data_IF_185566171575
#
_entry.id   IF_185566171575
#
_cell.length_a   1.000
_cell.length_b   1.000
_cell.length_c   1.000
_cell.angle_alpha   90.00
_cell.angle_beta   90.00
_cell.angle_gamma   90.00
#
_symmetry.space_group_name_H-M   'P 1'
#
loop_
_entity.id
_entity.type
_entity.pdbx_description
1 polymer ?
#
# COMPACT_ATOMS: atom_id res chain seq x y z
N UNK A 1 -15.62 18.58 -28.63
CA UNK A 1 -14.98 19.07 -27.55
C UNK A 1 -14.27 17.83 -27.09
N UNK A 2 -12.74 19.10 -27.06
CA UNK A 2 -11.81 18.28 -26.71
C UNK A 2 -11.78 18.13 -25.08
N UNK A 3 -11.55 16.33 -24.79
CA UNK A 3 -11.74 16.50 -23.29
C UNK A 3 -10.16 16.63 -23.26
N UNK A 4 -9.63 17.45 -22.74
CA UNK A 4 -8.20 17.99 -22.01
C UNK A 4 -7.67 17.01 -21.14
N UNK A 5 -6.31 16.35 -21.69
CA UNK A 5 -5.52 15.37 -21.50
C UNK A 5 -5.11 15.71 -20.02
N UNK A 6 -5.53 15.63 -19.37
CA UNK A 6 -5.42 16.18 -17.89
C UNK A 6 -4.48 14.94 -16.79
N UNK A 7 -2.97 14.94 -17.82
CA UNK A 7 -2.02 13.83 -17.42
C UNK A 7 -2.01 13.71 -15.71
N UNK A 8 -2.45 12.92 -15.49
CA UNK A 8 -2.08 12.22 -13.87
C UNK A 8 -0.53 12.58 -13.85
N UNK A 9 -0.14 13.12 -12.67
CA UNK A 9 1.16 12.72 -12.14
C UNK A 9 1.50 11.58 -11.27
N UNK A 10 2.16 10.34 -11.73
CA UNK A 10 1.83 9.35 -11.24
C UNK A 10 3.21 8.94 -10.51
N UNK A 11 2.61 8.27 -9.22
CA UNK A 11 3.74 8.18 -8.22
C UNK A 11 3.78 6.52 -7.47
N UNK A 12 4.67 5.85 -7.84
CA UNK A 12 4.69 4.34 -7.52
C UNK A 12 5.72 4.12 -6.10
N UNK A 13 4.77 3.88 -5.16
CA UNK A 13 5.19 3.76 -3.74
C UNK A 13 5.01 2.27 -3.53
N UNK A 14 6.45 1.80 -3.46
CA UNK A 14 7.13 0.87 -2.52
C UNK A 14 7.20 0.82 -1.24
N UNK A 15 6.33 -0.01 -0.32
CA UNK A 15 6.54 0.05 1.56
C UNK A 15 7.70 -0.99 1.18
N UNK A 16 8.30 -1.44 0.78
CA UNK A 16 9.64 -1.98 0.80
C UNK A 16 10.70 -1.23 2.23
N UNK A 17 11.06 -1.52 3.38
CA UNK A 17 11.70 -0.74 4.33
C UNK A 17 12.97 -1.58 4.11
N UNK A 18 14.07 -0.36 3.29
CA UNK A 18 15.11 -0.66 2.91
C UNK A 18 15.76 0.25 4.46
N UNK A 19 16.38 -0.75 5.36
CA UNK A 19 16.83 -0.30 6.62
C UNK A 19 18.72 0.25 6.48
N UNK A 20 18.62 1.60 6.11
CA UNK A 20 20.10 2.18 6.30
C UNK A 20 20.64 2.21 7.96
N UNK A 21 21.76 1.75 7.82
CA UNK A 21 22.39 1.43 9.16
C UNK A 21 21.76 2.40 11.01
N UNK A 22 21.02 3.23 10.22
CA UNK A 22 20.71 4.38 11.54
C UNK A 22 18.96 4.26 11.68
N UNK A 23 18.69 3.26 11.69
CA UNK A 23 17.15 2.93 11.90
C UNK A 23 15.91 3.77 11.12
N UNK A 24 16.50 4.60 10.24
CA UNK A 24 15.39 5.15 9.15
C UNK A 24 14.53 4.45 8.39
N UNK A 25 13.67 5.06 7.84
CA UNK A 25 12.75 4.31 7.29
C UNK A 25 12.59 5.11 5.80
N UNK A 26 13.59 4.29 4.48
CA UNK A 26 13.76 4.79 3.10
C UNK A 26 12.31 4.18 2.60
N UNK A 27 11.35 4.83 1.97
CA UNK A 27 10.38 5.20 1.39
C UNK A 27 11.13 4.94 0.22
N UNK A 28 11.32 3.91 -0.79
CA UNK A 28 11.66 4.48 -2.18
C UNK A 28 10.52 4.97 -2.94
N UNK A 29 10.47 5.89 -3.46
CA UNK A 29 9.72 6.67 -4.01
C UNK A 29 10.29 6.35 -5.43
N UNK A 30 9.53 5.77 -6.39
CA UNK A 30 10.31 5.21 -7.75
C UNK A 30 9.46 7.01 -8.00
N UNK A 31 10.47 7.57 -8.95
CA UNK A 31 10.24 8.72 -9.58
C UNK A 31 9.60 8.51 -10.62
N UNK A 32 8.53 9.21 -11.84
CA UNK A 32 7.79 9.02 -12.59
C UNK A 32 8.89 8.30 -13.88
N UNK A 33 8.58 7.17 -14.34
CA UNK A 33 9.38 6.48 -15.49
C UNK A 33 9.15 7.37 -16.98
N UNK A 34 8.42 8.46 -16.83
CA UNK A 34 8.58 9.15 -17.80
C UNK A 34 9.23 10.11 -18.39
N UNK A 35 10.08 9.63 -17.95
CA UNK A 35 11.44 11.23 -18.30
C UNK A 35 13.02 10.50 -18.50
N UNK A 36 12.90 9.27 -19.85
CA UNK A 36 14.35 9.28 -20.69
C UNK A 36 13.68 8.89 -22.45
N UNK A 37 13.86 9.94 -22.83
CA UNK A 37 13.85 9.87 -24.09
C UNK A 37 14.90 10.50 -24.99
N UNK A 38 16.02 9.62 -24.85
CA UNK A 38 17.12 10.50 -25.95
C UNK A 38 16.92 10.86 -27.36
N UNK A 39 16.96 12.05 -27.44
CA UNK A 39 17.65 12.36 -28.90
C UNK A 39 15.59 12.47 -29.93
N UNK A 40 15.03 13.28 -29.42
CA UNK A 40 13.96 13.49 -30.42
C UNK A 40 13.24 14.76 -30.13
N UNK A 41 13.41 15.87 -30.95
CA UNK A 41 12.74 17.44 -31.43
C UNK A 41 11.42 17.20 -30.80
N UNK A 42 10.90 17.45 -29.88
CA UNK A 42 9.52 17.15 -29.66
C UNK A 42 8.54 18.66 -30.71
N UNK A 43 7.86 18.41 -31.36
CA UNK A 43 7.26 19.30 -32.43
C UNK A 43 6.55 20.51 -31.25
N UNK A 44 6.86 21.50 -31.38
CA UNK A 44 5.72 22.40 -30.50
C UNK A 44 4.60 22.80 -31.32
N UNK A 45 3.77 22.03 -30.39
CA UNK A 45 2.24 22.48 -30.71
C UNK A 45 2.07 24.09 -30.06
N UNK A 46 1.72 24.63 -30.33
CA UNK A 46 1.93 26.14 -30.80
C UNK A 46 0.64 26.48 -30.14
N UNK A 47 0.25 26.45 -28.73
CA UNK A 47 -0.95 26.89 -27.87
C UNK A 47 -0.75 28.79 -28.31
N UNK A 48 -1.64 29.03 -28.64
CA UNK A 48 -2.47 30.33 -28.93
C UNK A 48 -2.29 31.23 -27.60
N UNK A 49 -1.15 32.04 -27.35
CA UNK A 49 -0.57 32.89 -26.34
C UNK A 49 -1.35 33.66 -25.90
N UNK A 50 -2.76 33.85 -26.03
CA UNK A 50 -3.63 35.11 -26.05
C UNK A 50 -3.42 35.60 -24.86
N UNK A 51 -2.69 36.82 -24.68
CA UNK A 51 -2.53 38.12 -23.95
C UNK A 51 -4.01 38.35 -23.38
N UNK A 52 -3.79 37.60 -21.95
CA UNK A 52 -5.23 38.38 -21.18
C UNK A 52 -4.83 39.28 -20.05
N UNK A 53 -5.55 40.14 -20.32
CA UNK A 53 -5.13 41.22 -19.33
C UNK A 53 -4.73 41.12 -17.92
N UNK A 54 -4.00 41.61 -17.33
CA UNK A 54 -3.59 41.52 -16.39
C UNK A 54 -5.27 41.89 -15.38
N UNK A 55 -5.93 41.04 -14.70
CA UNK A 55 -7.00 40.93 -13.79
C UNK A 55 -6.30 41.53 -12.04
N UNK A 56 -6.68 42.90 -11.50
CA UNK A 56 -6.06 42.90 -10.64
C UNK A 56 -7.27 41.85 -9.25
N UNK A 57 -5.99 41.26 -8.73
CA UNK A 57 -6.39 40.38 -7.38
C UNK A 57 -7.89 41.33 -6.98
N UNK A 58 -8.90 40.37 -7.45
CA UNK A 58 -10.42 40.60 -6.66
C UNK A 58 -9.62 39.52 -5.22
N UNK A 59 -9.76 40.02 -3.99
CA UNK A 59 -9.69 39.39 -2.73
C UNK A 59 -11.32 38.93 -2.14
N UNK A 60 -11.45 37.99 -3.01
CA UNK A 60 -12.76 36.87 -2.81
C UNK A 60 -12.91 36.49 -1.26
N UNK A 61 -13.72 36.09 -0.69
CA UNK A 61 -13.88 35.93 0.57
C UNK A 61 -12.68 34.28 0.91
N UNK A 62 -12.05 34.40 1.63
CA UNK A 62 -11.37 33.53 2.13
C UNK A 62 -11.74 32.18 2.47
N UNK A 63 -11.24 31.03 2.42
CA UNK A 63 -12.33 29.59 2.98
C UNK A 63 -12.93 30.07 3.51
N UNK A 64 -14.80 29.93 3.86
CA UNK A 64 -15.25 29.99 4.86
C UNK A 64 -14.94 28.15 5.59
N UNK A 65 -14.40 28.22 6.33
CA UNK A 65 -13.96 27.39 7.56
C UNK A 65 -15.73 27.12 8.15
N UNK A 66 -16.74 26.77 7.44
CA UNK A 66 -17.73 26.75 8.23
C UNK A 66 -18.24 25.16 8.25
N UNK A 67 -18.71 24.66 9.28
CA UNK A 67 -18.62 23.24 9.59
C UNK A 67 -19.61 22.49 8.41
N UNK A 68 -19.91 22.69 7.76
CA UNK A 68 -20.95 22.81 6.47
C UNK A 68 -20.19 22.53 5.25
N UNK A 69 -19.62 23.26 4.85
CA UNK A 69 -18.61 23.30 3.75
C UNK A 69 -17.32 22.37 4.16
N UNK A 70 -17.09 22.05 5.26
CA UNK A 70 -16.23 20.83 5.19
C UNK A 70 -17.02 19.93 5.08
N UNK A 71 -18.14 19.37 5.83
CA UNK A 71 -19.14 18.19 5.70
C UNK A 71 -19.49 17.51 4.05
N UNK A 72 -19.93 18.80 2.96
CA UNK A 72 -20.04 18.62 2.23
C UNK A 72 -18.97 18.14 1.39
N UNK A 73 -17.62 18.71 1.07
CA UNK A 73 -16.16 18.50 1.03
C UNK A 73 -15.83 16.99 1.22
N UNK A 74 -16.55 16.45 2.52
CA UNK A 74 -16.25 14.63 3.06
C UNK A 74 -16.86 13.87 2.17
N UNK A 75 -18.59 14.43 2.40
CA UNK A 75 -19.13 13.79 1.41
C UNK A 75 -19.16 13.33 -0.06
N UNK A 76 -18.33 14.72 -0.92
CA UNK A 76 -17.78 14.68 -2.18
C UNK A 76 -16.99 13.92 -2.37
N UNK A 77 -16.07 13.72 -1.05
CA UNK A 77 -14.70 12.52 -1.15
C UNK A 77 -15.28 11.29 -0.95
N UNK A 78 -16.16 11.20 -0.24
CA UNK A 78 -16.21 9.68 0.09
C UNK A 78 -17.41 9.04 -1.03
N UNK A 79 -17.85 10.25 -2.09
CA UNK A 79 -19.13 9.94 -3.50
C UNK A 79 -17.45 9.31 -4.68
N UNK A 80 -16.41 10.32 -4.32
CA UNK A 80 -15.60 9.87 -5.37
C UNK A 80 -14.97 9.12 -5.48
N UNK A 81 -14.32 8.80 -3.54
CA UNK A 81 -13.98 7.05 -3.10
C UNK A 81 -14.57 5.86 -3.97
N UNK A 82 -15.78 6.34 -3.55
CA UNK A 82 -17.13 5.09 -3.97
C UNK A 82 -16.31 4.65 -5.57
N UNK A 83 -16.89 5.79 -6.15
CA UNK A 83 -17.00 5.25 -8.05
C UNK A 83 -15.36 5.28 -8.49
N UNK A 84 -14.42 5.82 -7.42
CA UNK A 84 -13.23 5.06 -8.17
C UNK A 84 -12.87 3.86 -7.74
N UNK A 85 -13.26 3.18 -6.60
CA UNK A 85 -12.86 1.68 -6.69
C UNK A 85 -13.54 1.25 -7.04
N UNK A 86 -15.05 1.41 -7.80
CA UNK A 86 -15.59 0.61 -8.33
C UNK A 86 -15.04 0.00 -9.90
N UNK A 87 -14.32 1.57 -10.28
CA UNK A 87 -13.49 1.53 -11.44
C UNK A 87 -12.31 0.75 -11.26
N UNK A 88 -11.58 0.91 -10.75
CA UNK A 88 -10.50 -0.05 -10.43
C UNK A 88 -10.34 -1.34 -9.81
N UNK A 89 -11.39 -1.97 -9.11
CA UNK A 89 -11.56 -3.59 -8.89
C UNK A 89 -11.83 -4.05 -9.88
N UNK A 90 -12.21 -4.34 -10.70
CA UNK A 90 -12.46 -5.06 -11.68
C UNK A 90 -10.98 -5.41 -12.80
N UNK A 91 -10.40 -3.89 -12.58
CA UNK A 91 -8.69 -3.57 -13.29
C UNK A 91 -7.90 -4.07 -12.48
N UNK A 92 -7.97 -4.03 -10.98
CA UNK A 92 -6.50 -4.79 -10.35
C UNK A 92 -6.83 -6.34 -10.09
N UNK A 93 -8.29 -7.06 -9.74
CA UNK A 93 -8.37 -8.04 -10.14
C UNK A 93 -7.91 -9.18 -11.51
N UNK A 94 -7.95 -7.74 -12.63
CA UNK A 94 -7.19 -8.73 -14.48
C UNK A 94 -6.10 -8.60 -13.88
N UNK A 95 -5.38 -7.97 -12.83
CA UNK A 95 -3.62 -8.10 -13.08
C UNK A 95 -3.47 -9.33 -11.62
N UNK A 96 -4.22 -9.56 -11.52
CA UNK A 96 -3.96 -10.89 -10.11
C UNK A 96 -3.74 -10.27 -9.15
N UNK A 97 -4.13 -9.34 -8.62
CA UNK A 97 -4.17 -8.32 -7.81
C UNK A 97 -5.20 -8.11 -6.41
N UNK A 98 -5.24 -7.51 -5.36
CA UNK A 98 -6.49 -7.06 -4.62
C UNK A 98 -6.40 -6.32 -4.63
N UNK A 99 -7.92 -5.00 -4.60
CA UNK A 99 -7.62 -4.14 -4.41
C UNK A 99 -8.04 -3.92 -2.84
N UNK A 100 -6.57 -3.48 -2.08
CA UNK A 100 -6.65 -3.42 -0.74
C UNK A 100 -7.51 -1.85 -0.17
N UNK A 101 -7.16 -0.70 -0.53
CA UNK A 101 -7.70 0.22 0.22
C UNK A 101 -7.72 1.42 -1.15
N UNK A 102 -8.52 2.25 -1.24
CA UNK A 102 -8.50 3.36 -2.48
C UNK A 102 -9.22 4.63 -1.16
N UNK A 103 -8.14 6.06 -1.32
CA UNK A 103 -8.58 7.42 -0.67
C UNK A 103 -8.30 8.50 -1.74
N UNK A 104 -9.66 9.05 -1.71
CA UNK A 104 -9.45 10.26 -2.60
C UNK A 104 -9.27 11.40 -1.24
N UNK A 105 -8.40 12.09 -1.51
CA UNK A 105 -7.91 13.05 -1.21
C UNK A 105 -7.67 14.47 -1.29
N UNK A 106 -7.88 15.40 -0.54
CA UNK A 106 -7.21 17.24 -0.95
C UNK A 106 -5.90 17.51 -0.34
N UNK A 107 -4.80 17.60 -1.19
CA UNK A 107 -3.46 18.04 -0.89
C UNK A 107 -3.28 19.58 -1.68
N UNK A 108 -2.62 20.23 -1.30
CA UNK A 108 -1.84 21.52 -1.49
C UNK A 108 -3.00 22.04 -3.46
N UNK A 109 -4.37 21.93 -3.23
CA UNK A 109 -5.25 22.21 -4.49
C UNK A 109 -5.72 21.12 -5.33
N UNK A 110 -4.72 20.25 -5.03
CA UNK A 110 -4.67 19.29 -6.26
C UNK A 110 -5.47 17.69 -5.54
N UNK A 111 -6.18 16.61 -5.96
CA UNK A 111 -6.48 15.36 -5.55
C UNK A 111 -5.35 14.81 -5.67
N UNK A 112 -5.47 13.90 -4.29
CA UNK A 112 -4.58 12.55 -4.58
C UNK A 112 -5.07 11.25 -4.47
N UNK A 113 -5.08 10.82 -5.44
CA UNK A 113 -5.85 8.96 -5.25
C UNK A 113 -5.03 8.02 -5.00
N UNK A 114 -5.12 8.19 -3.63
CA UNK A 114 -4.19 6.37 -2.87
C UNK A 114 -4.81 5.13 -3.30
N UNK A 115 -3.59 4.21 -3.84
CA UNK A 115 -4.46 2.72 -4.24
C UNK A 115 -3.39 2.14 -3.60
N UNK A 116 -4.31 1.48 -2.51
CA UNK A 116 -3.27 0.32 -2.21
C UNK A 116 -4.06 -0.96 -2.79
N UNK A 117 -2.36 -1.71 -3.27
CA UNK A 117 -2.91 -3.23 -4.13
C UNK A 117 -2.05 -4.55 -2.74
N UNK A 118 -2.40 -5.50 -3.29
CA UNK A 118 -2.14 -6.64 -2.61
C UNK A 118 -2.15 -8.05 -3.52
N UNK A 119 -1.46 -8.68 -2.52
CA UNK A 119 -1.86 -10.18 -3.61
C UNK A 119 -3.20 -10.80 -2.87
N UNK A 120 -3.33 -11.82 -4.02
CA UNK A 120 -4.78 -12.68 -3.64
C UNK A 120 -4.46 -13.73 -2.45
N UNK A 121 -4.77 -14.52 -2.02
CA UNK A 121 -5.02 -15.52 -1.13
C UNK A 121 -4.53 -16.78 -1.59
N UNK A 122 -4.59 -16.84 -2.73
CA UNK A 122 -4.09 -17.93 -3.16
C UNK A 122 -2.15 -17.51 -3.93
N UNK A 123 -2.12 -16.64 -4.33
CA UNK A 123 -0.84 -15.91 -4.93
C UNK A 123 0.04 -16.29 -3.64
N UNK A 124 0.99 -16.68 -3.82
CA UNK A 124 2.18 -16.90 -2.74
C UNK A 124 3.18 -15.84 -2.83
N UNK A 125 3.38 -14.94 -3.81
CA UNK A 125 4.40 -13.61 -3.85
C UNK A 125 4.11 -12.60 -3.40
N UNK A 126 5.09 -11.94 -2.90
CA UNK A 126 4.65 -10.60 -2.63
C UNK A 126 4.84 -10.04 -3.48
N UNK A 127 4.02 -8.59 -3.90
CA UNK A 127 3.98 -7.67 -4.70
C UNK A 127 5.12 -6.69 -4.60
N UNK A 128 5.97 -7.01 -5.80
CA UNK A 128 7.17 -6.11 -6.25
C UNK A 128 7.06 -5.18 -7.50
N UNK A 129 8.19 -4.39 -7.50
CA UNK A 129 8.38 -3.07 -8.23
C UNK A 129 7.82 -3.18 -9.40
N UNK A 130 7.80 -4.26 -10.78
CA UNK A 130 7.34 -4.42 -11.60
C UNK A 130 5.63 -5.21 -11.98
N UNK A 131 5.18 -5.55 -10.68
CA UNK A 131 3.67 -5.73 -10.60
C UNK A 131 3.45 -4.48 -10.33
N UNK A 132 3.58 -3.39 -9.25
CA UNK A 132 2.80 -2.33 -9.01
C UNK A 132 3.12 -1.51 -10.41
N UNK A 133 4.41 -1.38 -11.26
CA UNK A 133 4.30 -0.69 -12.27
C UNK A 133 3.51 -1.08 -13.60
N UNK A 134 3.02 -2.32 -13.79
CA UNK A 134 2.06 -2.65 -14.72
C UNK A 134 0.48 -1.85 -13.67
N UNK A 135 0.06 -2.40 -12.70
CA UNK A 135 -1.14 -2.06 -12.26
C UNK A 135 -1.17 -0.72 -12.14
N UNK A 136 -0.53 -0.32 -11.86
CA UNK A 136 -0.26 1.74 -12.32
C UNK A 136 -0.66 1.90 -13.40
N UNK A 137 -0.02 1.29 -14.68
CA UNK A 137 -0.44 2.04 -15.59
C UNK A 137 -2.18 1.25 -16.41
N UNK A 138 -2.67 0.36 -15.57
CA UNK A 138 -3.83 -0.29 -15.41
C UNK A 138 -4.64 0.90 -15.29
N UNK A 139 -4.23 1.03 -14.35
CA UNK A 139 -5.28 1.84 -13.55
C UNK A 139 -5.36 3.30 -13.73
N UNK A 140 -4.05 3.96 -14.14
CA UNK A 140 -3.77 5.23 -15.00
C UNK A 140 -4.59 5.65 -15.80
N UNK A 141 -4.73 4.41 -17.04
CA UNK A 141 -5.79 4.63 -17.99
C UNK A 141 -7.57 4.34 -17.93
N UNK A 142 -7.51 3.33 -16.78
CA UNK A 142 -8.96 3.04 -16.47
C UNK A 142 -9.54 4.80 -15.86
N UNK A 143 -8.47 5.51 -14.78
CA UNK A 143 -9.51 6.26 -14.57
C UNK A 143 -9.19 7.83 -15.45
N UNK A 144 -8.37 7.65 -16.19
CA UNK A 144 -8.26 8.75 -17.67
C UNK A 144 -9.85 7.97 -18.80
N UNK A 145 -10.10 7.33 -18.97
CA UNK A 145 -11.22 6.21 -19.38
C UNK A 145 -12.43 7.19 -18.81
N UNK A 146 -12.77 6.49 -17.57
CA UNK A 146 -14.10 6.80 -16.77
C UNK A 146 -14.24 8.19 -15.83
N UNK A 147 -12.94 9.22 -15.65
CA UNK A 147 -12.69 10.67 -15.36
C UNK A 147 -13.63 10.62 -13.88
N UNK A 148 -13.46 9.42 -12.81
CA UNK A 148 -14.16 9.28 -11.74
C UNK A 148 -13.79 10.95 -10.78
N UNK A 149 -12.94 11.40 -11.35
CA UNK A 149 -12.41 12.30 -9.84
C UNK A 149 -12.58 13.35 -10.30
N UNK A 150 -12.95 14.50 -9.99
CA UNK A 150 -12.83 16.02 -10.35
C UNK A 150 -11.55 16.96 -10.23
N UNK A 151 -11.15 17.44 -11.45
CA UNK A 151 -10.14 18.18 -11.85
C UNK A 151 -9.14 17.30 -11.81
N UNK A 152 -7.77 17.95 -11.71
CA UNK A 152 -6.05 17.56 -11.55
C UNK A 152 -5.94 16.66 -10.34
N UNK A 153 -5.83 15.60 -10.40
CA UNK A 153 -4.92 14.66 -9.66
C UNK A 153 -3.51 14.21 -9.60
N UNK A 154 -3.21 13.54 -8.58
CA UNK A 154 -1.63 13.00 -8.51
C UNK A 154 -2.30 11.56 -8.43
N UNK A 155 -1.74 10.27 -8.95
CA UNK A 155 -2.14 8.88 -8.79
C UNK A 155 -1.12 8.31 -7.57
N UNK A 156 -0.93 7.72 -6.67
CA UNK A 156 -0.57 7.15 -5.86
C UNK A 156 -1.02 5.33 -5.81
N UNK A 157 0.22 4.77 -6.06
CA UNK A 157 -0.20 3.42 -6.30
C UNK A 157 0.89 3.05 -5.25
N UNK A 158 0.66 1.81 -4.58
CA UNK A 158 1.91 0.88 -3.34
C UNK A 158 0.94 -0.33 -2.74
N UNK A 159 1.98 -0.76 -2.58
CA UNK A 159 1.44 -2.03 -1.70
C UNK A 159 1.68 -1.95 0.07
N UNK A 160 0.46 -2.73 0.45
CA UNK A 160 0.64 -2.57 1.54
C UNK A 160 1.66 -2.82 2.91
N UNK A 161 2.34 -1.79 3.48
CA UNK A 161 3.35 -1.94 4.23
C UNK A 161 3.60 -2.70 5.42
N UNK A 162 4.80 -3.63 5.51
CA UNK A 162 4.58 -4.61 6.61
C UNK A 162 4.51 -4.45 7.99
N UNK A 163 3.98 -3.37 8.38
CA UNK A 163 3.61 -2.43 9.73
C UNK A 163 2.11 -2.36 9.64
N UNK A 164 1.14 -2.73 8.93
CA UNK A 164 0.00 -2.31 8.33
C UNK A 164 -1.05 -3.68 9.42
N UNK A 165 -2.11 -3.29 9.76
CA UNK A 165 -2.83 -4.17 10.96
C UNK A 165 -3.10 -5.34 9.85
N UNK A 166 -3.47 -6.17 10.30
CA UNK A 166 -3.93 -7.50 9.46
C UNK A 166 -5.59 -7.60 9.73
N UNK A 167 -6.53 -7.02 8.75
CA UNK A 167 -7.27 -7.03 9.48
C UNK A 167 -8.60 -8.16 8.58
N UNK A 168 -7.48 -8.88 7.33
CA UNK A 168 -8.49 -9.70 6.88
C UNK A 168 -7.62 -11.01 6.47
N UNK A 169 -8.87 -12.20 6.36
CA UNK A 169 -8.04 -13.42 6.25
C UNK A 169 -6.83 -13.40 5.26
N UNK A 170 -6.78 -12.82 4.17
CA UNK A 170 -5.77 -13.22 3.20
C UNK A 170 -4.30 -12.29 4.00
N UNK A 171 -4.60 -11.45 4.62
CA UNK A 171 -3.06 -10.83 5.32
C UNK A 171 -2.65 -11.36 6.22
N UNK A 172 -3.72 -12.72 6.94
CA UNK A 172 -3.07 -13.73 7.73
C UNK A 172 -2.03 -14.74 7.19
N UNK A 173 -3.24 -15.27 5.83
CA UNK A 173 -2.35 -16.23 5.34
C UNK A 173 -1.11 -15.89 4.54
N UNK A 174 -0.86 -14.32 4.21
CA UNK A 174 0.43 -14.43 3.74
C UNK A 174 1.43 -13.86 5.11
N UNK A 175 0.91 -13.80 6.13
CA UNK A 175 1.63 -13.93 7.79
C UNK A 175 2.02 -14.92 8.11
N UNK A 176 1.75 -16.03 6.95
CA UNK A 176 1.95 -17.77 8.21
C UNK A 176 4.02 -17.58 7.91
N UNK A 177 3.55 -18.07 9.11
CA UNK A 177 4.85 -18.34 9.09
C UNK A 177 6.05 -17.43 9.79
N UNK A 178 5.29 -15.97 9.75
CA UNK A 178 5.70 -14.46 10.87
C UNK A 178 5.69 -14.79 12.00
N UNK A 179 6.02 -13.88 12.98
CA UNK A 179 5.63 -13.53 14.16
C UNK A 179 4.91 -12.33 14.22
N UNK A 180 2.84 -12.36 14.96
CA UNK A 180 2.66 -11.94 14.92
C UNK A 180 1.81 -11.47 16.42
N UNK A 181 1.44 -9.89 16.70
CA UNK A 181 0.88 -9.56 18.05
C UNK A 181 -0.03 -9.38 17.84
N UNK A 182 -1.06 -10.37 18.42
CA UNK A 182 -2.93 -9.82 18.49
C UNK A 182 -2.97 -9.85 19.48
N UNK A 183 -3.59 -8.45 19.45
CA UNK A 183 -4.72 -7.90 20.59
C UNK A 183 -6.34 -8.94 20.21
N UNK A 184 -6.70 -9.39 21.19
CA UNK A 184 -8.06 -10.06 21.13
C UNK A 184 -9.33 -9.20 21.78
N UNK A 185 -10.38 -9.02 21.26
CA UNK A 185 -11.41 -8.34 21.80
C UNK A 185 -11.90 -8.44 22.89
N UNK A 186 -11.23 -9.65 23.89
CA UNK A 186 -11.16 -9.48 25.56
C UNK A 186 -10.13 -8.72 26.14
N UNK A 187 -9.78 -7.98 25.14
CA UNK A 187 -8.28 -7.02 25.98
C UNK A 187 -6.89 -7.94 26.08
N UNK A 188 -6.83 -9.41 25.52
CA UNK A 188 -5.48 -10.42 25.88
C UNK A 188 -4.85 -9.63 24.31
N UNK A 189 -3.55 -9.69 24.82
CA UNK A 189 -2.95 -9.64 23.72
C UNK A 189 -1.67 -10.69 23.62
N UNK A 190 -1.27 -11.45 22.57
CA UNK A 190 -0.70 -12.18 22.46
C UNK A 190 0.63 -12.14 21.42
N UNK A 191 2.06 -11.95 21.94
CA UNK A 191 2.37 -12.48 20.67
C UNK A 191 3.50 -13.99 20.46
N UNK A 192 3.40 -13.71 19.29
CA UNK A 192 3.85 -15.74 18.64
C UNK A 192 3.96 -15.45 17.53
N UNK A 193 4.36 -16.60 17.03
CA UNK A 193 4.44 -17.34 15.56
C UNK A 193 3.08 -17.72 15.27
N UNK A 194 2.62 -17.24 14.03
CA UNK A 194 1.48 -17.56 13.15
C UNK A 194 1.88 -18.61 12.36
N UNK A 195 1.46 -19.96 12.30
CA UNK A 195 1.56 -21.13 11.99
C UNK A 195 0.83 -21.61 10.69
N UNK A 196 -0.56 -21.19 10.78
CA UNK A 196 -1.43 -21.71 10.76
C UNK A 196 -2.78 -20.57 9.88
N UNK A 197 -3.65 -20.65 8.92
CA UNK A 197 -4.83 -20.12 9.03
C UNK A 197 -6.20 -21.39 8.31
N UNK A 198 -7.07 -21.75 9.11
CA UNK A 198 -7.66 -22.44 8.73
C UNK A 198 -8.74 -21.78 8.28
N UNK A 199 -9.52 -22.65 7.16
CA UNK A 199 -11.04 -22.33 6.36
C UNK A 199 -12.24 -21.77 7.07
N UNK A 200 -12.03 -22.18 8.58
CA UNK A 200 -13.11 -21.71 9.37
C UNK A 200 -12.42 -20.50 9.47
N UNK A 201 -11.99 -19.79 9.18
CA UNK A 201 -10.96 -18.38 9.40
C UNK A 201 -10.73 -18.10 10.88
N UNK A 202 -10.09 -19.30 11.43
CA UNK A 202 -9.18 -20.21 12.82
C UNK A 202 -8.00 -19.88 12.47
N UNK A 203 -7.32 -18.96 13.64
CA UNK A 203 -5.39 -18.55 13.43
C UNK A 203 -5.33 -19.64 14.26
N UNK A 204 -3.92 -20.20 13.91
CA UNK A 204 -3.05 -20.77 14.81
C UNK A 204 -1.73 -20.54 15.16
N UNK A 205 -1.80 -19.87 16.09
CA UNK A 205 -1.09 -18.83 17.04
C UNK A 205 0.12 -19.22 18.02
N UNK A 206 1.38 -19.85 17.78
CA UNK A 206 1.96 -20.49 18.84
C UNK A 206 2.80 -18.91 19.25
N UNK A 207 2.29 -18.94 20.95
CA UNK A 207 2.86 -18.29 21.74
C UNK A 207 4.10 -17.82 22.05
N UNK A 208 4.70 -16.82 21.64
CA UNK A 208 6.49 -16.99 21.97
C UNK A 208 6.63 -15.65 23.46
N UNK A 209 6.75 -16.12 24.67
CA UNK A 209 6.82 -15.22 25.73
C UNK A 209 8.06 -14.74 25.59
N UNK A 210 8.93 -13.53 25.79
CA UNK A 210 10.16 -13.26 25.53
C UNK A 210 11.09 -13.40 26.80
N UNK A 211 11.91 -14.14 27.04
CA UNK A 211 12.83 -14.56 27.81
C UNK A 211 13.42 -13.48 29.01
N UNK A 212 12.98 -12.99 29.99
CA UNK A 212 13.86 -11.93 30.75
C UNK A 212 15.64 -12.40 30.98
N UNK A 213 16.25 -11.46 30.92
CA UNK A 213 17.52 -11.15 30.87
C UNK A 213 18.54 -12.46 30.76
N UNK A 214 18.42 -12.92 29.60
CA UNK A 214 19.69 -14.10 28.99
C UNK A 214 19.34 -15.24 29.30
N UNK A 215 17.75 -15.39 28.90
CA UNK A 215 16.72 -16.75 29.54
C UNK A 215 16.32 -17.00 27.84
N UNK A 216 16.30 -18.15 27.24
CA UNK A 216 15.88 -18.15 26.32
C UNK A 216 14.50 -17.68 26.27
N UNK A 217 13.77 -17.63 25.07
CA UNK A 217 12.55 -17.30 24.78
C UNK A 217 11.44 -18.43 25.31
N UNK A 218 9.96 -18.16 25.71
CA UNK A 218 9.40 -19.97 26.17
C UNK A 218 8.26 -19.36 24.79
N UNK A 219 7.98 -21.03 24.09
CA UNK A 219 7.37 -21.28 23.58
C UNK A 219 6.45 -22.10 24.35
N UNK A 220 5.17 -21.39 24.35
CA UNK A 220 3.53 -22.28 24.56
C UNK A 220 2.86 -22.74 23.36
N UNK A 221 2.18 -23.41 24.07
CA UNK A 221 1.33 -24.50 23.33
C UNK A 221 0.63 -23.72 22.12
N UNK A 222 0.11 -24.09 21.08
CA UNK A 222 -0.48 -23.77 19.89
C UNK A 222 -1.89 -23.34 20.48
N UNK A 223 -2.54 -22.03 20.30
CA UNK A 223 -3.48 -21.26 20.65
C UNK A 223 -4.22 -21.07 19.18
N UNK A 224 -5.80 -21.65 18.83
CA UNK A 224 -6.59 -21.44 18.20
C UNK A 224 -7.43 -20.14 18.58
N UNK A 225 -7.66 -18.76 17.29
CA UNK A 225 -8.21 -17.49 17.97
C UNK A 225 -9.44 -17.36 16.51
N UNK A 226 -10.23 -17.23 16.55
CA UNK A 226 -11.34 -16.85 15.49
C UNK A 226 -10.40 -15.79 15.27
N UNK A 227 -11.00 -15.11 14.22
CA UNK A 227 -10.70 -14.10 13.10
C UNK A 227 -11.82 -12.93 13.48
N UNK A 228 -12.82 -12.91 13.90
CA UNK A 228 -13.89 -12.11 14.36
C UNK A 228 -13.16 -11.76 16.03
N UNK A 229 -12.37 -12.66 16.77
CA UNK A 229 -11.74 -12.11 18.03
C UNK A 229 -10.67 -11.32 18.18
N UNK A 230 -10.51 -11.14 16.88
CA UNK A 230 -9.26 -10.44 17.09
C UNK A 230 -9.69 -8.77 16.52
N UNK A 231 -9.35 -8.02 17.66
CA UNK A 231 -9.40 -6.76 17.65
C UNK A 231 -8.58 -5.65 16.93
N UNK A 232 -7.15 -5.49 16.93
CA UNK A 232 -6.31 -5.50 16.34
C UNK A 232 -4.78 -6.41 15.77
N UNK A 233 -4.04 -6.36 14.99
CA UNK A 233 -3.58 -7.27 14.70
C UNK A 233 -1.90 -7.09 13.94
N UNK A 234 -0.55 -7.09 14.01
CA UNK A 234 0.25 -6.69 13.35
C UNK A 234 1.24 -7.77 13.31
N UNK A 235 2.12 -7.77 11.89
CA UNK A 235 3.21 -8.40 11.82
C UNK A 235 4.29 -7.84 13.20
N UNK A 236 5.39 -8.52 14.00
CA UNK A 236 6.40 -8.26 14.43
C UNK A 236 7.54 -8.51 13.55
N UNK A 237 8.12 -7.22 13.49
CA UNK A 237 9.43 -7.35 12.52
C UNK A 237 10.55 -8.30 13.56
N UNK A 238 10.67 -9.70 13.85
CA UNK A 238 12.13 -10.09 14.89
C UNK A 238 13.46 -9.48 14.22
N UNK A 239 14.15 -8.31 14.03
CA UNK A 239 15.49 -8.27 14.01
C UNK A 239 16.13 -8.63 14.72
N UNK A 240 16.27 -9.88 15.50
CA UNK A 240 17.48 -10.06 16.56
C UNK A 240 18.00 -11.63 14.83
N UNK A 241 17.86 -11.52 13.89
CA UNK A 241 17.92 -12.51 12.62
C UNK A 241 19.43 -12.45 12.05
N UNK A 242 19.52 -11.22 12.18
CA UNK A 242 20.67 -11.10 11.26
C UNK A 242 22.42 -11.64 11.99
N UNK A 243 22.23 -12.79 11.76
CA UNK A 243 23.52 -13.46 12.38
C UNK A 243 24.33 -13.95 11.03
N UNK A 244 25.19 -14.16 10.82
CA UNK A 244 25.92 -14.66 9.49
C UNK A 244 25.42 -15.82 8.80
N UNK A 245 24.85 -15.91 7.86
CA UNK A 245 24.59 -17.04 6.96
C UNK A 245 25.62 -18.39 7.49
N UNK A 246 25.01 -18.88 7.88
CA UNK A 246 25.16 -20.73 7.84
C UNK A 246 26.00 -21.07 6.63
N UNK A 247 26.71 -21.05 5.36
CA UNK A 247 26.99 -21.31 4.34
C UNK A 247 27.42 -22.69 4.67
N UNK A 248 26.31 -23.99 4.58
CA UNK A 248 26.21 -25.02 4.54
C UNK A 248 26.65 -25.45 3.27
N UNK A 249 27.84 -25.67 2.90
CA UNK A 249 28.02 -27.19 1.71
C UNK A 249 29.64 -26.97 1.21
N UNK A 250 30.54 -27.40 1.85
CA UNK A 250 31.62 -28.46 0.52
C UNK A 250 31.40 -29.68 1.06
N UNK A 251 30.50 -30.61 -0.02
CA UNK A 251 30.67 -32.08 0.09
C UNK A 251 31.86 -32.10 -1.10
N UNK A 252 32.94 -32.81 -0.58
CA UNK A 252 33.83 -33.34 -1.87
C UNK A 252 34.25 -34.37 -1.96
N UNK A 253 33.97 -36.07 -1.93
CA UNK A 253 34.20 -36.59 -2.39
C UNK A 253 35.12 -37.96 -1.56
N UNK A 254 34.24 -38.56 -1.37
CA UNK A 254 34.58 -40.31 -1.36
C UNK A 254 35.26 -40.50 -2.93
N UNK A 255 36.34 -41.75 -2.63
CA UNK A 255 36.58 -42.73 -3.78
C UNK A 255 38.30 -42.82 -3.60
N UNK A 256 38.09 -43.82 -3.13
CA UNK A 256 39.22 -45.12 -3.27
C UNK A 256 40.46 -45.20 -2.24
#
# INVERSE_FOLDING_TARGET
>A
MASGCRRARTRVILATREVDGTGGIAVLIAGDPATRTPGGRVPAVACPRQSLPWVPQLEGPGPVHTKEAVMVAAASAAGSTQRVRQVLDPVVAASGLVLEDVRVRRSGGRQVVEVLVGPDEHDERDVDLDRVAEVTRAVSDALDASDPVAGEYTLEVGSRGADSPLTARRHFVHAVGRSVRVRRRDGEVLTGRLTDVQDDDALVVVPVTPGLKGRPPRIGAPLTIALDDVADARVEVDLSGLGPDDDGADDAGRES
#
